data_IF_679206193163
#
_entry.id   IF_679206193163
#
_cell.length_a   1.000
_cell.length_b   1.000
_cell.length_c   1.000
_cell.angle_alpha   90.00
_cell.angle_beta   90.00
_cell.angle_gamma   90.00
#
_symmetry.space_group_name_H-M   'P 1'
#
loop_
_entity.id
_entity.type
_entity.pdbx_description
1 polymer ?
#
# COMPACT_ATOMS: atom_id res chain seq x y z
N UNK A 1 -16.33 7.00 -44.39
CA UNK A 1 -16.92 5.81 -44.92
C UNK A 1 -16.14 5.12 -45.79
N UNK A 2 -14.59 4.97 -45.14
CA UNK A 2 -13.31 4.54 -46.15
C UNK A 2 -12.29 4.43 -45.30
N UNK A 3 -12.01 3.78 -44.27
CA UNK A 3 -10.76 3.79 -43.68
C UNK A 3 -10.99 2.35 -42.57
N UNK A 4 -11.67 1.84 -42.27
CA UNK A 4 -11.75 0.79 -41.31
C UNK A 4 -11.72 -0.72 -42.48
N UNK A 5 -12.29 -0.76 -43.95
CA UNK A 5 -11.84 -2.28 -43.82
C UNK A 5 -10.29 -2.32 -44.07
N UNK A 6 -9.67 -1.43 -44.20
CA UNK A 6 -8.06 -2.14 -44.56
C UNK A 6 -7.44 -2.43 -42.99
N UNK A 7 -7.84 -2.39 -41.88
CA UNK A 7 -7.38 -2.78 -40.98
C UNK A 7 -7.59 -4.64 -40.81
N UNK A 8 -8.74 -4.97 -40.93
CA UNK A 8 -9.22 -6.11 -40.76
C UNK A 8 -8.70 -7.05 -42.15
N UNK A 9 -8.04 -6.69 -42.98
CA UNK A 9 -7.65 -7.76 -44.48
C UNK A 9 -6.15 -7.98 -43.92
N UNK A 10 -5.37 -6.90 -42.58
CA UNK A 10 -3.78 -6.82 -42.69
C UNK A 10 -4.43 -7.96 -41.41
N UNK A 11 -5.01 -7.87 -40.75
CA UNK A 11 -4.82 -8.85 -39.33
C UNK A 11 -5.10 -10.50 -39.96
N UNK A 12 -5.81 -10.84 -41.09
CA UNK A 12 -6.16 -12.04 -41.86
C UNK A 12 -4.75 -12.41 -42.28
N UNK A 13 -3.97 -11.49 -43.39
CA UNK A 13 -2.80 -11.95 -44.04
C UNK A 13 -1.22 -12.48 -42.80
N UNK A 14 -1.58 -11.85 -41.86
CA UNK A 14 -0.60 -12.16 -40.52
C UNK A 14 -0.98 -13.65 -39.61
N UNK A 15 -2.53 -13.94 -39.84
CA UNK A 15 -2.37 -15.05 -39.24
C UNK A 15 -2.42 -16.12 -39.82
N UNK A 16 -2.16 -15.98 -41.12
CA UNK A 16 -1.98 -16.85 -42.17
C UNK A 16 -0.66 -17.34 -42.49
N UNK A 17 0.44 -16.41 -42.27
CA UNK A 17 1.78 -16.70 -42.25
C UNK A 17 2.39 -17.46 -41.04
N UNK A 18 1.81 -17.46 -39.77
CA UNK A 18 2.31 -18.36 -38.30
C UNK A 18 1.46 -19.65 -38.17
N UNK A 19 1.37 -20.58 -39.68
CA UNK A 19 1.01 -22.12 -39.74
C UNK A 19 1.81 -22.91 -40.31
N UNK A 20 3.06 -22.77 -40.62
CA UNK A 20 3.92 -23.70 -40.82
C UNK A 20 5.12 -23.29 -40.57
N UNK A 21 5.55 -24.24 -39.32
CA UNK A 21 6.54 -25.44 -39.21
C UNK A 21 6.55 -25.69 -38.10
N UNK A 22 6.45 -27.08 -38.24
CA UNK A 22 7.02 -28.09 -36.93
C UNK A 22 7.32 -29.34 -37.73
N UNK A 23 8.75 -29.74 -36.71
CA UNK A 23 9.04 -31.61 -37.24
C UNK A 23 8.79 -32.05 -36.48
N UNK A 24 8.33 -32.95 -37.06
CA UNK A 24 8.40 -34.56 -36.49
C UNK A 24 9.41 -34.99 -35.94
N UNK A 25 9.44 -35.43 -35.27
CA UNK A 25 10.30 -36.89 -34.76
C UNK A 25 9.83 -38.30 -34.28
N UNK A 26 10.27 -38.98 -35.09
CA UNK A 26 9.67 -40.58 -35.03
C UNK A 26 10.68 -41.01 -33.67
N UNK A 27 9.78 -41.82 -32.88
CA UNK A 27 9.82 -43.61 -32.20
C UNK A 27 11.47 -43.72 -32.11
N UNK A 28 11.49 -44.35 -30.90
CA UNK A 28 11.60 -46.21 -30.99
C UNK A 28 11.49 -46.67 -29.64
N UNK A 29 10.73 -47.85 -29.72
CA UNK A 29 10.75 -49.00 -28.47
C UNK A 29 12.07 -49.93 -28.38
N UNK A 30 11.98 -50.18 -27.36
CA UNK A 30 12.26 -51.53 -26.72
C UNK A 30 13.58 -51.32 -25.62
N UNK A 31 13.82 -52.33 -24.20
CA UNK A 31 12.81 -53.60 -24.36
C UNK A 31 13.79 -53.94 -22.52
N UNK A 32 12.95 -54.82 -21.89
CA UNK A 32 13.09 -55.62 -21.16
C UNK A 32 14.04 -55.39 -19.79
N UNK A 33 13.25 -55.66 -18.56
CA UNK A 33 13.74 -56.92 -17.84
C UNK A 33 13.69 -56.52 -16.18
N UNK A 34 12.64 -57.68 -15.79
CA UNK A 34 12.97 -57.47 -14.42
C UNK A 34 13.39 -57.32 -13.14
N UNK A 35 12.21 -57.40 -12.07
CA UNK A 35 12.19 -58.37 -11.39
C UNK A 35 12.56 -58.32 -9.56
N UNK A 36 11.67 -57.91 -8.99
CA UNK A 36 11.54 -58.56 -8.06
C UNK A 36 10.42 -58.18 -6.81
N UNK A 37 10.01 -59.12 -5.95
CA UNK A 37 8.70 -58.67 -5.36
C UNK A 37 8.76 -58.05 -3.91
N UNK A 38 7.70 -57.50 -3.08
CA UNK A 38 7.46 -56.73 -2.36
C UNK A 38 7.52 -57.30 -0.90
N UNK A 39 8.66 -56.37 -0.28
CA UNK A 39 9.32 -56.57 1.06
C UNK A 39 8.07 -55.52 2.47
N UNK A 40 7.25 -56.34 3.13
CA UNK A 40 6.24 -55.28 4.26
C UNK A 40 6.78 -54.82 4.71
N UNK A 41 5.38 -54.29 4.92
CA UNK A 41 5.05 -53.23 5.87
C UNK A 41 4.45 -53.23 6.57
N UNK A 42 5.25 -53.31 7.82
CA UNK A 42 5.67 -53.70 9.25
C UNK A 42 4.42 -52.50 10.17
N UNK A 43 3.49 -52.12 10.39
CA UNK A 43 3.33 -51.47 10.99
C UNK A 43 3.57 -51.52 12.56
N UNK A 44 4.48 -51.05 13.05
CA UNK A 44 5.21 -50.97 14.84
C UNK A 44 3.88 -50.02 15.57
N UNK A 45 3.44 -50.42 16.14
CA UNK A 45 2.55 -49.49 17.66
C UNK A 45 3.72 -49.24 18.50
N UNK A 46 2.62 -47.83 19.03
CA UNK A 46 3.29 -47.43 20.14
C UNK A 46 3.99 -47.90 21.56
N UNK A 47 3.61 -49.19 21.52
CA UNK A 47 4.27 -50.25 22.78
C UNK A 47 5.84 -50.19 23.16
N UNK A 48 6.58 -50.25 22.11
CA UNK A 48 7.74 -51.08 22.25
C UNK A 48 8.96 -50.12 22.51
N UNK A 49 8.82 -48.71 22.57
CA UNK A 49 10.12 -48.12 23.32
C UNK A 49 11.02 -47.78 24.73
N UNK A 50 10.21 -48.84 25.51
CA UNK A 50 10.19 -48.85 27.10
C UNK A 50 11.56 -49.75 27.41
N UNK A 51 12.54 -50.07 26.50
CA UNK A 51 13.50 -51.32 27.47
C UNK A 51 14.92 -50.80 26.40
N UNK A 52 15.31 -49.79 26.54
CA UNK A 52 17.06 -50.01 26.49
C UNK A 52 17.62 -49.26 27.07
N UNK A 53 18.78 -49.07 27.30
CA UNK A 53 19.05 -48.24 28.83
C UNK A 53 19.61 -47.27 28.22
N UNK A 54 20.00 -46.98 27.09
CA UNK A 54 20.71 -45.58 26.31
C UNK A 54 20.19 -44.34 26.44
N UNK A 55 19.52 -44.27 27.22
CA UNK A 55 18.08 -42.60 27.06
C UNK A 55 18.96 -41.16 26.58
N UNK A 56 20.40 -41.63 25.68
CA UNK A 56 20.43 -40.63 25.38
C UNK A 56 20.43 -40.24 23.75
N UNK A 57 19.67 -41.41 23.01
CA UNK A 57 19.19 -40.98 21.35
C UNK A 57 18.17 -41.05 21.49
N UNK A 58 16.71 -41.12 21.99
CA UNK A 58 15.62 -40.75 22.12
C UNK A 58 15.15 -39.41 22.25
N UNK A 59 16.12 -38.38 22.82
CA UNK A 59 15.92 -36.86 23.05
C UNK A 59 16.42 -36.10 22.10
N UNK A 60 17.36 -36.94 21.22
CA UNK A 60 17.68 -35.67 20.19
C UNK A 60 16.98 -35.88 19.13
N UNK A 61 15.70 -36.54 18.87
CA UNK A 61 14.42 -36.50 17.73
C UNK A 61 13.08 -35.89 18.07
N UNK A 62 13.06 -35.06 19.30
CA UNK A 62 12.55 -34.05 19.19
C UNK A 62 12.99 -32.98 18.39
N UNK A 63 13.31 -32.78 17.31
CA UNK A 63 13.62 -31.74 16.54
C UNK A 63 12.60 -30.47 16.88
N UNK A 64 13.06 -29.41 17.31
CA UNK A 64 12.44 -28.65 17.69
C UNK A 64 11.77 -28.34 16.75
N UNK A 65 10.67 -28.36 16.43
CA UNK A 65 9.79 -27.73 15.13
C UNK A 65 9.84 -26.77 15.79
N UNK A 66 10.45 -25.51 14.94
CA UNK A 66 10.80 -24.06 14.80
C UNK A 66 9.00 -23.82 14.73
N UNK A 67 8.27 -22.95 15.25
CA UNK A 67 6.98 -22.93 14.83
C UNK A 67 6.77 -21.83 13.43
N UNK A 68 6.54 -22.84 12.50
CA UNK A 68 6.00 -22.62 11.05
C UNK A 68 5.95 -21.07 10.92
N UNK A 69 7.24 -20.29 10.34
CA UNK A 69 6.75 -19.26 10.37
C UNK A 69 5.52 -18.72 9.44
N UNK A 70 4.73 -18.08 9.83
CA UNK A 70 3.07 -17.75 9.50
C UNK A 70 3.43 -17.63 7.95
N UNK A 71 2.77 -17.98 6.99
CA UNK A 71 2.11 -18.09 5.55
C UNK A 71 2.32 -16.56 4.98
N UNK A 72 1.75 -16.00 6.14
CA UNK A 72 0.94 -14.72 6.09
C UNK A 72 2.12 -13.19 6.02
N UNK A 73 2.11 -12.47 4.84
CA UNK A 73 1.47 -12.69 3.58
C UNK A 73 2.08 -12.82 2.71
N UNK A 74 1.77 -13.74 1.27
CA UNK A 74 1.94 -14.01 0.14
C UNK A 74 1.39 -13.14 -0.50
N UNK A 75 2.50 -13.26 -1.70
CA UNK A 75 1.63 -12.42 -2.89
C UNK A 75 0.37 -12.63 -3.42
N UNK A 76 -0.31 -14.09 -3.19
CA UNK A 76 -1.95 -14.09 -3.14
C UNK A 76 -2.52 -13.24 -2.31
N UNK A 77 -1.83 -13.16 -1.32
CA UNK A 77 -2.54 -12.44 -0.04
C UNK A 77 -2.44 -11.57 0.24
N UNK A 78 -1.72 -10.73 -0.32
CA UNK A 78 -1.61 -9.27 -0.80
C UNK A 78 -2.47 -8.47 -1.98
N UNK A 79 -3.01 -9.45 -2.84
CA UNK A 79 -3.89 -9.14 -3.98
C UNK A 79 -5.20 -9.29 -3.19
N UNK A 80 -5.26 -10.34 -2.42
CA UNK A 80 -6.83 -10.72 -1.97
C UNK A 80 -6.76 -9.47 -0.57
N UNK A 81 -6.36 -8.74 -0.04
CA UNK A 81 -6.48 -7.83 0.44
C UNK A 81 -6.98 -6.50 -0.42
N UNK A 82 -6.05 -6.10 -1.63
CA UNK A 82 -6.16 -5.56 -2.50
C UNK A 82 -8.22 -5.99 -2.92
N UNK A 83 -8.19 -6.60 -3.21
CA UNK A 83 -9.94 -7.44 -3.72
C UNK A 83 -10.64 -7.10 -2.56
N UNK A 84 -10.13 -7.18 -1.09
CA UNK A 84 -10.95 -7.02 -0.06
C UNK A 84 -11.36 -5.14 -0.38
N UNK A 85 -10.22 -4.99 -0.75
CA UNK A 85 -10.43 -3.02 -0.46
C UNK A 85 -11.21 -2.35 -1.72
N UNK A 86 -10.98 -3.68 -2.89
CA UNK A 86 -12.36 -2.99 -4.52
C UNK A 86 -13.41 -3.62 -3.80
N UNK A 87 -13.47 -4.46 -3.18
CA UNK A 87 -15.28 -4.62 -2.42
C UNK A 87 -15.72 -3.75 -1.32
N UNK A 88 -14.87 -3.15 -0.86
CA UNK A 88 -15.50 -2.38 0.32
C UNK A 88 -15.24 -1.01 -0.72
N UNK A 89 -14.78 -0.37 -1.46
CA UNK A 89 -15.27 0.59 -2.29
C UNK A 89 -16.53 0.36 -3.27
N UNK A 90 -16.94 -0.95 -3.61
CA UNK A 90 -18.19 -0.82 -4.15
C UNK A 90 -19.14 -0.62 -3.07
N UNK A 91 -19.05 -1.26 -1.82
CA UNK A 91 -19.69 -1.03 -0.40
C UNK A 91 -20.01 0.43 0.15
N UNK A 92 -19.00 1.23 -0.55
CA UNK A 92 -18.99 2.74 -0.03
C UNK A 92 -19.74 3.48 -1.08
N UNK A 93 -19.65 2.77 -2.50
CA UNK A 93 -20.26 3.46 -4.05
C UNK A 93 -21.97 3.13 -3.39
N UNK A 94 -22.06 2.01 -3.36
CA UNK A 94 -23.86 1.57 -2.26
C UNK A 94 -24.42 2.69 -1.60
N UNK A 95 -23.33 2.65 -0.57
CA UNK A 95 -23.69 3.67 0.61
C UNK A 95 -24.06 5.21 0.08
N UNK A 96 -22.56 5.73 -0.82
CA UNK A 96 -23.34 7.07 -1.63
C UNK A 96 -24.93 6.91 -2.26
N UNK A 97 -24.71 6.32 -3.27
CA UNK A 97 -26.12 6.01 -3.36
C UNK A 97 -27.23 6.42 -2.34
N UNK A 98 -27.45 5.49 -1.20
CA UNK A 98 -28.35 5.72 -0.43
C UNK A 98 -28.03 7.03 0.54
N UNK A 99 -27.09 7.23 0.30
CA UNK A 99 -27.15 8.90 0.85
C UNK A 99 -27.49 9.66 0.09
N UNK A 100 -28.28 9.71 -0.89
CA UNK A 100 -28.52 10.49 -2.14
C UNK A 100 -27.49 11.14 -2.89
N UNK A 101 -26.58 10.26 -3.12
CA UNK A 101 -25.28 10.76 -4.25
C UNK A 101 -25.70 10.58 -5.60
N UNK A 102 -26.70 12.00 -6.37
CA UNK A 102 -26.74 12.21 -7.87
C UNK A 102 -25.58 12.13 -8.80
N UNK A 103 -25.80 11.02 -9.84
CA UNK A 103 -24.15 11.25 -10.51
C UNK A 103 -23.98 12.42 -11.54
N UNK A 104 -25.13 13.33 -11.62
CA UNK A 104 -25.51 14.30 -12.59
C UNK A 104 -25.16 15.67 -11.93
N UNK A 105 -23.93 15.72 -11.05
CA UNK A 105 -23.39 16.98 -10.16
C UNK A 105 -24.13 18.31 -9.83
N UNK A 106 -25.55 17.83 -9.31
CA UNK A 106 -26.72 19.11 -9.40
C UNK A 106 -26.65 19.48 -7.52
N UNK A 107 -26.21 18.31 -7.18
CA UNK A 107 -25.93 18.71 -5.29
C UNK A 107 -25.14 19.93 -4.96
N UNK A 108 -25.87 20.42 -4.14
CA UNK A 108 -24.82 21.74 -3.17
C UNK A 108 -23.27 21.26 -3.20
N UNK A 109 -22.25 22.09 -3.00
CA UNK A 109 -21.07 20.99 -2.88
C UNK A 109 -21.10 20.72 -1.21
N UNK A 110 -22.04 21.26 -0.08
CA UNK A 110 -21.92 20.51 1.26
C UNK A 110 -22.68 18.84 0.84
N UNK A 111 -23.85 18.89 0.57
CA UNK A 111 -24.42 17.37 0.11
C UNK A 111 -23.37 16.52 -0.32
N UNK A 112 -22.65 17.16 -1.53
CA UNK A 112 -21.01 15.89 -2.20
C UNK A 112 -20.64 15.77 -0.90
N UNK A 113 -20.36 16.40 -0.05
CA UNK A 113 -18.86 16.44 0.91
C UNK A 113 -19.56 15.47 2.05
N UNK A 114 -21.05 15.58 2.29
CA UNK A 114 -21.50 14.68 3.16
C UNK A 114 -21.76 13.33 2.66
N UNK A 115 -21.93 12.79 1.17
CA UNK A 115 -22.02 12.00 0.56
C UNK A 115 -20.29 11.22 0.60
N UNK A 116 -19.42 11.86 0.52
CA UNK A 116 -18.27 11.19 0.89
C UNK A 116 -18.02 10.89 1.89
N UNK A 117 -18.38 11.71 2.68
CA UNK A 117 -17.89 11.09 3.95
C UNK A 117 -18.38 9.76 4.51
N UNK A 118 -19.72 9.44 4.32
CA UNK A 118 -20.80 8.07 4.38
C UNK A 118 -19.94 7.03 3.68
N UNK A 119 -19.72 7.65 1.86
CA UNK A 119 -19.22 6.63 1.40
C UNK A 119 -18.08 6.25 1.87
N UNK A 120 -16.69 7.24 2.22
CA UNK A 120 -15.31 6.81 2.94
C UNK A 120 -15.56 5.89 4.07
N UNK A 121 -16.21 6.89 4.90
CA UNK A 121 -16.18 5.51 6.30
C UNK A 121 -16.85 3.98 6.33
N UNK A 122 -18.10 4.09 5.27
CA UNK A 122 -18.18 2.73 4.88
C UNK A 122 -17.31 1.97 3.98
N UNK A 123 -16.67 2.24 3.27
CA UNK A 123 -15.26 1.67 2.79
C UNK A 123 -14.37 2.00 3.27
N UNK A 124 -13.81 2.39 4.31
CA UNK A 124 -13.03 1.87 5.16
C UNK A 124 -13.03 0.99 6.35
N UNK A 125 -14.22 1.36 7.28
CA UNK A 125 -15.07 0.03 7.93
C UNK A 125 -14.55 -1.55 7.33
N UNK A 126 -15.10 -1.24 6.45
CA UNK A 126 -15.60 -2.92 5.51
C UNK A 126 -14.29 -2.73 4.96
N UNK A 127 -13.63 -2.26 4.55
CA UNK A 127 -11.95 -2.62 4.05
C UNK A 127 -11.34 -3.11 5.33
N UNK A 128 -11.40 -1.87 6.61
CA UNK A 128 -10.47 -2.73 7.73
C UNK A 128 -10.99 -4.38 8.06
N UNK A 129 -12.35 -4.23 8.91
CA UNK A 129 -12.96 -5.63 9.10
C UNK A 129 -12.88 -6.67 8.57
N UNK A 130 -13.04 -6.58 6.85
CA UNK A 130 -12.65 -7.37 6.25
C UNK A 130 -11.48 -8.14 5.95
N UNK A 131 -9.88 -7.17 5.75
CA UNK A 131 -8.83 -7.17 5.99
C UNK A 131 -8.26 -8.11 7.33
N UNK A 132 -8.88 -7.58 8.62
CA UNK A 132 -8.24 -8.21 9.47
C UNK A 132 -8.84 -9.67 9.77
N UNK A 133 -10.24 -9.64 9.11
CA UNK A 133 -11.08 -10.67 9.38
C UNK A 133 -10.28 -11.77 8.37
N UNK A 134 -9.94 -11.44 7.20
CA UNK A 134 -8.75 -12.60 6.25
C UNK A 134 -7.46 -12.13 6.71
N UNK A 135 -6.98 -11.35 7.39
CA UNK A 135 -5.68 -12.06 7.95
C UNK A 135 -5.38 -12.82 8.84
N UNK A 136 -6.55 -12.73 9.62
CA UNK A 136 -7.24 -14.23 10.91
C UNK A 136 -7.05 -15.05 10.16
N UNK A 137 -8.11 -15.44 9.00
CA UNK A 137 -8.35 -16.86 8.39
C UNK A 137 -7.18 -17.33 7.92
N UNK A 138 -6.00 -16.56 7.81
CA UNK A 138 -4.84 -17.01 6.83
C UNK A 138 -3.74 -16.90 7.89
N UNK A 139 -4.30 -16.97 9.49
CA UNK A 139 -2.97 -17.14 10.15
C UNK A 139 -2.29 -16.25 10.36
N UNK A 140 -2.26 -14.81 9.81
CA UNK A 140 -1.59 -13.70 10.49
C UNK A 140 -1.13 -13.55 11.90
N UNK A 141 -0.60 -13.37 12.60
CA UNK A 141 -0.44 -13.33 14.01
C UNK A 141 0.72 -11.85 14.42
N UNK A 142 0.40 -11.40 15.48
CA UNK A 142 1.51 -10.27 15.80
C UNK A 142 1.00 -9.54 15.73
N UNK A 143 1.28 -8.33 16.40
CA UNK A 143 0.87 -6.68 16.45
C UNK A 143 0.29 -5.94 14.88
N UNK A 144 -0.82 -4.98 14.95
CA UNK A 144 -1.45 -4.59 13.87
C UNK A 144 -0.96 -3.11 13.46
N UNK A 145 -0.48 -2.51 15.02
CA UNK A 145 -0.19 -0.96 15.20
C UNK A 145 0.51 -1.24 15.73
N UNK A 146 1.46 -0.01 15.91
CA UNK A 146 2.25 0.70 17.44
C UNK A 146 1.86 1.81 17.86
N UNK A 147 0.78 2.16 18.36
CA UNK A 147 0.68 3.15 18.74
C UNK A 147 1.17 4.06 19.98
N UNK A 148 2.57 4.84 19.75
CA UNK A 148 3.55 5.79 20.71
C UNK A 148 3.48 6.88 20.89
N UNK A 149 3.43 7.09 21.65
CA UNK A 149 3.65 8.82 22.10
C UNK A 149 5.31 9.31 21.97
N UNK A 150 6.25 8.25 21.91
CA UNK A 150 7.80 8.23 21.79
C UNK A 150 8.32 9.10 20.72
N UNK A 151 7.59 8.92 19.62
CA UNK A 151 8.49 9.64 18.59
C UNK A 151 8.13 10.60 18.07
N UNK A 152 7.05 11.20 18.81
CA UNK A 152 6.31 12.77 18.96
C UNK A 152 7.02 13.78 19.05
N UNK A 153 7.95 14.24 18.08
CA UNK A 153 8.50 16.12 18.27
C UNK A 153 7.70 16.60 17.07
N UNK A 154 7.62 17.93 17.77
CA UNK A 154 6.87 19.30 17.23
C UNK A 154 7.98 19.24 15.87
N UNK A 155 9.26 19.24 15.91
CA UNK A 155 10.31 19.92 14.97
C UNK A 155 10.37 18.79 13.83
N UNK A 156 9.79 17.13 14.42
CA UNK A 156 10.04 16.11 13.12
C UNK A 156 8.75 16.36 11.95
N UNK A 157 7.68 16.75 12.65
CA UNK A 157 6.20 17.22 12.74
C UNK A 157 6.61 18.34 11.18
N UNK A 158 7.31 19.25 12.01
CA UNK A 158 7.26 20.65 11.12
C UNK A 158 8.07 19.83 10.07
N UNK A 159 9.40 19.34 10.10
CA UNK A 159 10.28 19.10 8.75
C UNK A 159 9.57 18.15 8.03
N UNK A 160 8.75 16.99 8.24
CA UNK A 160 8.19 16.24 8.08
C UNK A 160 7.18 16.60 7.07
N UNK A 161 6.21 17.20 7.11
CA UNK A 161 5.20 18.35 6.57
C UNK A 161 5.92 19.25 5.49
N UNK A 162 6.96 20.08 6.33
CA UNK A 162 7.21 20.56 5.13
C UNK A 162 8.22 19.97 3.92
N UNK A 163 8.89 18.71 4.05
CA UNK A 163 9.32 17.86 3.06
C UNK A 163 8.32 17.75 2.41
N UNK A 164 7.03 16.89 2.66
CA UNK A 164 5.94 16.34 1.80
C UNK A 164 5.11 17.49 1.25
N UNK A 165 5.29 19.04 0.98
CA UNK A 165 4.26 19.95 0.91
C UNK A 165 5.62 20.14 -0.28
N UNK A 166 6.78 20.27 -0.11
CA UNK A 166 7.91 20.42 -1.20
C UNK A 166 8.21 19.30 -2.20
N UNK A 167 7.84 18.32 -1.62
CA UNK A 167 7.86 16.77 -2.47
C UNK A 167 6.70 16.58 -3.55
N UNK A 168 5.26 17.04 -3.21
CA UNK A 168 4.22 17.71 -3.86
C UNK A 168 4.70 18.45 -4.70
N UNK A 169 5.50 19.35 -5.03
CA UNK A 169 5.97 20.49 -5.96
C UNK A 169 7.24 19.56 -7.03
N UNK A 170 7.85 19.19 -6.44
CA UNK A 170 9.17 18.34 -6.83
C UNK A 170 8.77 17.07 -7.88
N UNK A 171 7.51 16.53 -7.47
CA UNK A 171 6.57 15.36 -8.30
C UNK A 171 5.77 16.10 -9.33
N UNK A 172 5.42 17.02 -9.53
CA UNK A 172 4.83 17.93 -10.68
C UNK A 172 5.15 17.56 -11.41
N UNK A 173 5.99 17.42 -12.35
CA UNK A 173 6.72 17.41 -13.52
C UNK A 173 6.46 15.68 -13.95
N UNK A 174 6.14 14.96 -13.32
CA UNK A 174 5.98 13.72 -12.81
C UNK A 174 4.30 13.31 -13.19
N UNK A 175 4.29 13.92 -12.26
CA UNK A 175 2.45 14.00 -12.57
C UNK A 175 1.50 14.54 -13.33
N UNK A 176 2.14 15.58 -14.13
CA UNK A 176 1.89 16.31 -15.08
C UNK A 176 1.61 15.24 -16.56
N UNK A 177 2.35 14.69 -16.62
CA UNK A 177 2.28 13.61 -17.34
C UNK A 177 1.06 12.65 -17.28
N UNK A 178 0.41 12.18 -16.40
CA UNK A 178 -0.40 11.07 -16.04
C UNK A 178 -2.35 12.03 -16.10
N UNK A 179 -2.78 11.10 -16.55
CA UNK A 179 -4.34 11.56 -16.75
C UNK A 179 -4.74 12.15 -15.20
N UNK A 180 -5.11 13.20 -15.42
CA UNK A 180 -5.84 13.84 -14.55
C UNK A 180 -6.64 13.30 -13.23
N UNK A 181 -6.41 13.39 -12.21
CA UNK A 181 -7.55 13.12 -11.33
C UNK A 181 -8.88 13.92 -11.16
N UNK A 182 -9.97 13.00 -11.32
CA UNK A 182 -11.27 13.83 -10.72
C UNK A 182 -11.20 14.64 -9.65
N UNK A 183 -11.60 15.89 -9.79
CA UNK A 183 -11.96 17.03 -8.89
C UNK A 183 -13.17 17.13 -7.99
N UNK A 184 -14.32 16.51 -9.19
CA UNK A 184 -15.32 16.84 -8.71
C UNK A 184 -15.60 15.51 -7.64
N UNK A 185 -17.21 16.15 -7.09
CA UNK A 185 -17.82 15.43 -6.11
C UNK A 185 -16.72 14.94 -4.36
N UNK A 186 -15.56 15.99 -4.54
CA UNK A 186 -15.20 16.41 -3.45
C UNK A 186 -15.82 16.96 -2.81
N UNK A 187 -16.48 17.94 -2.83
CA UNK A 187 -17.51 18.60 -2.20
C UNK A 187 -17.02 20.19 -1.55
N UNK A 188 -17.77 20.50 -0.64
CA UNK A 188 -16.90 21.67 0.50
C UNK A 188 -17.56 21.33 2.01
N UNK A 189 -17.04 22.07 3.02
CA UNK A 189 -16.83 22.24 4.07
C UNK A 189 -16.83 21.26 4.94
N UNK A 190 -17.15 20.88 6.28
CA UNK A 190 -16.84 20.17 7.42
C UNK A 190 -16.78 18.67 6.78
N UNK A 191 -17.99 18.27 6.10
CA UNK A 191 -17.91 16.93 5.56
C UNK A 191 -16.74 16.47 4.78
N UNK A 192 -16.94 17.42 3.86
CA UNK A 192 -14.96 16.66 2.98
C UNK A 192 -14.00 17.03 3.88
N UNK A 193 -14.08 17.93 4.82
CA UNK A 193 -12.51 17.59 5.79
C UNK A 193 -12.68 16.56 6.87
N UNK A 194 -13.86 16.37 7.48
CA UNK A 194 -13.65 14.88 7.56
C UNK A 194 -13.36 13.70 6.65
N UNK A 195 -14.05 13.41 6.20
CA UNK A 195 -13.71 12.80 4.96
C UNK A 195 -11.92 12.72 4.79
N UNK A 196 -11.82 13.77 4.25
CA UNK A 196 -10.64 13.91 3.59
C UNK A 196 -9.01 14.51 4.32
N UNK A 197 -9.28 15.41 5.41
CA UNK A 197 -8.32 15.60 6.48
C UNK A 197 -8.35 14.55 7.86
N UNK A 198 -9.54 13.44 8.14
CA UNK A 198 -9.80 12.98 9.64
C UNK A 198 -9.57 11.23 9.26
N UNK A 199 -10.96 10.99 8.27
CA UNK A 199 -11.37 9.17 8.19
C UNK A 199 -9.87 9.03 7.21
N UNK A 200 -10.40 9.12 5.35
CA UNK A 200 -8.86 9.06 4.55
C UNK A 200 -7.56 8.91 6.09
N UNK A 201 -6.81 9.94 6.32
CA UNK A 201 -5.65 9.45 6.65
C UNK A 201 -5.61 8.50 7.93
N UNK A 202 -6.74 8.35 9.22
CA UNK A 202 -6.74 7.22 9.94
C UNK A 202 -6.55 6.35 9.79
N UNK A 203 -7.56 5.89 8.53
CA UNK A 203 -7.87 4.09 8.22
C UNK A 203 -6.98 3.63 7.04
N UNK A 204 -6.27 4.35 6.40
CA UNK A 204 -5.12 4.62 5.13
C UNK A 204 -3.77 4.03 5.95
N UNK A 205 -3.47 4.97 7.16
CA UNK A 205 -2.52 4.50 7.94
C UNK A 205 -2.69 3.09 8.74
N UNK A 206 -3.89 2.97 9.14
CA UNK A 206 -4.34 2.15 10.16
C UNK A 206 -4.09 0.42 8.81
N UNK A 207 -4.49 0.76 8.28
CA UNK A 207 -4.73 -0.50 6.99
C UNK A 207 -2.62 -0.53 6.53
N UNK A 208 -2.18 0.61 6.02
CA UNK A 208 -1.34 0.29 4.96
C UNK A 208 0.35 0.06 6.14
N UNK A 209 0.30 0.89 7.04
CA UNK A 209 1.17 0.87 8.23
C UNK A 209 0.85 -0.10 9.03
N UNK A 210 -0.38 -0.33 9.65
CA UNK A 210 -1.26 -1.07 10.79
C UNK A 210 -0.61 -2.46 10.70
N UNK A 211 -1.64 -3.19 9.35
CA UNK A 211 -1.40 -4.22 8.88
C UNK A 211 -0.68 -4.85 7.76
N UNK A 212 -0.44 -4.29 6.57
CA UNK A 212 -0.29 -4.43 5.97
C UNK A 212 1.62 -4.35 6.31
N UNK A 213 2.68 -3.25 6.32
CA UNK A 213 3.23 -3.00 6.48
C UNK A 213 3.84 -4.03 7.57
N UNK A 214 3.19 -4.13 8.89
CA UNK A 214 3.60 -5.46 9.85
C UNK A 214 3.78 -6.42 9.89
N UNK A 215 2.88 -6.61 8.72
CA UNK A 215 2.60 -8.20 8.21
C UNK A 215 3.82 -8.67 7.27
N UNK A 216 4.10 -7.81 6.50
CA UNK A 216 5.20 -7.48 5.42
C UNK A 216 6.60 -7.47 6.09
N UNK A 217 6.84 -6.71 7.03
CA UNK A 217 7.85 -6.72 8.13
C UNK A 217 8.33 -7.86 8.88
N UNK A 218 7.40 -8.79 9.08
CA UNK A 218 7.41 -9.76 10.19
C UNK A 218 7.81 -10.85 9.58
N UNK A 219 7.54 -10.89 8.14
CA UNK A 219 7.90 -11.88 6.67
C UNK A 219 9.33 -11.93 6.28
N UNK A 220 9.28 -10.28 5.94
CA UNK A 220 10.42 -10.44 4.30
C UNK A 220 11.56 -9.30 5.01
N UNK A 221 11.03 -8.75 6.46
CA UNK A 221 12.14 -8.04 7.00
C UNK A 221 11.82 -6.28 6.34
N UNK A 222 12.46 -5.15 6.83
CA UNK A 222 12.27 -3.92 6.98
C UNK A 222 12.01 -3.38 5.47
N UNK A 223 13.10 -3.62 4.35
CA UNK A 223 12.96 -2.70 3.03
C UNK A 223 11.45 -3.69 2.51
N UNK A 224 11.41 -4.49 2.52
CA UNK A 224 10.09 -5.18 1.53
C UNK A 224 9.06 -4.77 2.30
N UNK A 225 8.80 -4.60 3.80
CA UNK A 225 8.01 -4.09 4.49
C UNK A 225 7.52 -2.04 3.82
N UNK A 226 8.97 -1.63 3.99
CA UNK A 226 8.56 -0.02 3.70
C UNK A 226 8.01 -0.05 2.19
N UNK A 227 8.87 -0.52 1.10
CA UNK A 227 8.10 -0.58 -0.40
C UNK A 227 7.03 -1.21 -0.81
N UNK A 228 6.78 -2.19 -0.42
CA UNK A 228 5.80 -2.94 -0.85
C UNK A 228 4.09 -2.42 0.18
N UNK A 229 4.20 -1.91 1.39
CA UNK A 229 3.65 -1.12 1.76
C UNK A 229 2.87 0.01 1.34
N UNK A 230 4.19 0.80 0.61
CA UNK A 230 4.12 2.09 0.03
C UNK A 230 3.83 2.04 -1.74
N UNK A 231 3.87 0.91 -2.06
CA UNK A 231 3.20 0.47 -3.36
C UNK A 231 1.88 0.16 -2.99
N UNK A 232 1.36 -0.90 -2.13
CA UNK A 232 -0.16 -1.10 -2.01
C UNK A 232 -0.45 -0.13 -1.28
N UNK A 233 -0.04 0.85 -1.11
CA UNK A 233 -0.67 2.53 -0.44
C UNK A 233 -1.42 3.19 -2.04
N UNK A 234 -0.49 3.25 -3.20
CA UNK A 234 0.04 3.87 -4.08
C UNK A 234 -1.22 3.09 -5.09
N UNK A 235 -1.54 2.01 -4.99
CA UNK A 235 -2.21 0.98 -5.98
C UNK A 235 -3.82 1.04 -5.05
N UNK A 236 -3.95 1.48 -4.14
CA UNK A 236 -5.54 2.10 -3.44
C UNK A 236 -5.75 2.77 -3.36
N UNK A 237 -5.20 3.60 -4.71
CA UNK A 237 -5.73 5.44 -5.18
C UNK A 237 -6.60 5.03 -6.37
N UNK A 238 -6.31 4.19 -7.29
CA UNK A 238 -6.51 3.83 -8.83
C UNK A 238 -6.22 4.60 -9.41
N UNK A 239 -6.45 6.17 -9.39
CA UNK A 239 -6.49 7.08 -10.44
C UNK A 239 -5.09 7.35 -10.42
N UNK A 240 -3.88 6.63 -11.98
CA UNK A 240 -2.60 7.18 -12.02
C UNK A 240 -1.82 8.25 -11.24
N UNK A 241 -2.26 9.28 -11.57
CA UNK A 241 -2.18 10.75 -10.77
C UNK A 241 -1.72 10.74 -9.42
N UNK A 242 -3.09 10.74 -8.69
CA UNK A 242 -2.88 9.82 -7.38
C UNK A 242 -2.59 8.91 -6.91
N UNK A 243 -2.49 7.37 -7.20
CA UNK A 243 -1.78 6.19 -7.04
C UNK A 243 0.18 6.60 -7.35
N UNK A 244 0.74 7.42 -7.83
CA UNK A 244 1.74 7.93 -7.98
C UNK A 244 2.35 8.78 -7.07
N UNK A 245 1.74 10.07 -6.89
CA UNK A 245 1.78 10.64 -5.80
C UNK A 245 1.60 9.80 -4.46
N UNK A 246 0.66 9.09 -3.98
CA UNK A 246 0.33 8.39 -2.85
C UNK A 246 1.66 7.49 -2.60
N UNK A 247 2.17 6.68 -3.76
CA UNK A 247 2.94 5.86 -3.43
C UNK A 247 4.47 6.87 -3.02
N UNK A 248 5.18 7.96 -3.32
CA UNK A 248 6.10 9.11 -2.89
C UNK A 248 5.78 9.08 -1.73
N UNK A 249 4.59 10.05 -0.88
CA UNK A 249 3.80 9.82 0.04
C UNK A 249 3.84 9.08 1.01
N UNK A 250 3.73 7.65 0.20
CA UNK A 250 3.49 6.46 1.11
C UNK A 250 4.91 6.07 1.57
N UNK A 251 6.07 6.41 1.00
CA UNK A 251 7.44 6.25 0.95
C UNK A 251 8.47 6.89 2.21
N UNK A 252 7.27 7.81 2.33
CA UNK A 252 7.91 8.90 3.26
C UNK A 252 7.81 8.64 4.48
N UNK A 253 6.22 8.08 4.53
CA UNK A 253 5.19 8.32 5.83
C UNK A 253 5.28 6.83 6.59
N UNK A 254 5.82 5.84 5.63
CA UNK A 254 6.37 4.41 5.86
C UNK A 254 7.65 4.57 6.71
N UNK A 255 9.01 5.40 5.99
CA UNK A 255 10.07 5.96 6.73
C UNK A 255 10.23 6.08 8.13
N UNK A 256 9.29 6.82 8.11
CA UNK A 256 8.25 7.62 9.73
C UNK A 256 8.20 6.90 10.61
N UNK A 257 6.92 6.36 10.18
CA UNK A 257 6.55 5.00 11.26
C UNK A 257 7.89 4.08 11.47
N UNK A 258 8.31 3.34 10.55
CA UNK A 258 9.47 2.63 10.84
C UNK A 258 10.93 3.16 11.68
N UNK A 259 10.80 4.11 11.49
CA UNK A 259 11.97 5.13 12.45
C UNK A 259 11.29 5.48 14.02
N UNK A 260 9.97 5.64 14.03
CA UNK A 260 9.67 6.32 15.17
C UNK A 260 8.75 5.59 15.90
N UNK A 261 8.58 4.37 15.43
CA UNK A 261 7.63 2.95 16.11
C UNK A 261 6.03 3.78 16.40
N UNK A 262 5.73 4.89 15.62
CA UNK A 262 4.51 5.55 16.01
C UNK A 262 3.63 6.14 14.83
N UNK A 263 2.68 5.25 15.05
CA UNK A 263 1.21 5.52 14.07
C UNK A 263 0.48 6.56 13.75
N UNK A 264 0.73 7.51 14.80
CA UNK A 264 0.53 9.03 15.43
C UNK A 264 1.02 9.98 14.62
N UNK A 265 2.43 9.65 14.56
CA UNK A 265 3.27 10.24 13.30
C UNK A 265 3.00 10.46 12.18
N UNK A 266 2.66 9.40 11.38
CA UNK A 266 2.07 9.10 9.89
C UNK A 266 1.15 9.88 9.88
N UNK A 267 -0.24 9.02 10.89
CA UNK A 267 -1.77 9.44 10.77
C UNK A 267 -1.31 11.37 10.67
N UNK A 268 -0.73 11.74 11.78
CA UNK A 268 -0.48 13.61 11.55
C UNK A 268 -0.43 14.27 10.44
N UNK A 269 1.09 13.85 9.95
CA UNK A 269 1.70 14.30 8.56
C UNK A 269 0.85 13.97 7.67
N UNK A 270 0.21 13.01 7.49
CA UNK A 270 -0.44 12.52 6.14
C UNK A 270 -2.16 13.76 6.45
N UNK A 271 -2.85 13.97 7.77
CA UNK A 271 -4.15 14.38 7.68
C UNK A 271 -2.99 15.89 7.42
N UNK A 272 -2.51 16.49 7.30
CA UNK A 272 -2.22 17.88 7.62
C UNK A 272 -1.44 17.63 6.05
N UNK A 273 -0.87 16.85 5.53
CA UNK A 273 -0.46 17.40 4.13
C UNK A 273 -2.25 17.34 3.22
N UNK A 274 -2.77 16.52 3.96
CA UNK A 274 -4.19 16.25 3.10
C UNK A 274 -5.21 17.38 3.07
N UNK A 275 -4.70 18.24 4.43
CA UNK A 275 -5.46 19.81 4.64
C UNK A 275 -4.98 20.63 4.03
N UNK A 276 -3.88 20.28 3.68
CA UNK A 276 -3.18 21.70 3.24
C UNK A 276 -3.51 21.47 1.60
N UNK A 277 -3.59 19.98 0.91
CA UNK A 277 -4.24 19.67 -0.33
C UNK A 277 -5.23 20.38 -0.06
N UNK A 278 -6.52 19.80 0.40
CA UNK A 278 -8.00 20.00 0.66
C UNK A 278 -7.95 21.93 0.65
N UNK A 279 -7.12 22.82 1.65
CA UNK A 279 -7.62 24.24 1.29
C UNK A 279 -6.98 24.80 0.16
N UNK A 280 -5.88 24.13 -0.40
CA UNK A 280 -5.17 24.88 -1.73
C UNK A 280 -6.67 24.91 -2.54
N UNK A 281 -6.54 23.08 -2.50
CA UNK A 281 -7.98 23.41 -3.73
C UNK A 281 -8.60 24.50 -3.22
N UNK A 282 -9.52 24.86 -2.93
CA UNK A 282 -10.50 25.15 -2.61
C UNK A 282 -9.79 27.03 -2.47
N UNK A 283 -9.09 27.22 -1.94
CA UNK A 283 -8.45 28.47 -2.90
C UNK A 283 -8.03 29.19 -3.87
N UNK A 284 -7.61 28.29 -4.59
CA UNK A 284 -7.24 27.75 -6.06
C UNK A 284 -8.44 28.03 -7.03
N UNK A 285 -9.35 27.90 -6.77
CA UNK A 285 -10.87 27.45 -7.80
C UNK A 285 -10.68 26.05 -8.08
N UNK A 286 -9.96 25.07 -7.45
CA UNK A 286 -9.40 23.80 -8.14
C UNK A 286 -8.59 23.51 -9.11
N UNK A 287 -7.53 24.72 -9.23
CA UNK A 287 -5.85 23.99 -9.52
C UNK A 287 -5.15 23.00 -8.73
N UNK A 288 -4.95 21.98 -8.95
CA UNK A 288 -4.18 21.41 -8.38
C UNK A 288 -2.49 21.51 -8.05
N UNK A 289 -2.19 22.15 -9.17
CA UNK A 289 -0.44 22.38 -9.41
C UNK A 289 -0.30 23.58 -9.36
N UNK A 290 1.14 24.07 -8.64
CA UNK A 290 1.81 25.40 -9.16
C UNK A 290 1.86 25.74 -10.34
N UNK A 291 1.88 24.95 -11.51
CA UNK A 291 1.85 25.21 -12.99
C UNK A 291 0.79 25.65 -12.95
N UNK A 292 -0.63 25.50 -12.68
CA UNK A 292 -1.70 26.12 -13.17
C UNK A 292 -1.86 27.29 -12.34
N UNK A 293 -1.29 27.49 -10.59
CA UNK A 293 -1.68 28.85 -10.48
C UNK A 293 -0.83 29.80 -11.03
N UNK A 294 0.56 29.85 -11.06
CA UNK A 294 1.48 30.41 -11.73
C UNK A 294 1.55 30.89 -13.30
N UNK A 295 0.26 29.59 -14.01
CA UNK A 295 0.64 30.07 -15.33
C UNK A 295 1.52 29.66 -16.01
N UNK A 296 2.50 28.88 -15.16
CA UNK A 296 3.54 28.17 -16.09
C UNK A 296 4.78 29.28 -15.98
N UNK A 297 5.99 28.77 -16.80
CA UNK A 297 6.70 29.82 -17.04
C UNK A 297 7.91 29.67 -16.19
N UNK A 298 8.37 31.28 -15.88
CA UNK A 298 9.90 31.65 -15.15
C UNK A 298 9.49 31.74 -13.73
N UNK A 299 8.09 31.56 -13.47
CA UNK A 299 7.61 31.80 -11.95
C UNK A 299 7.70 30.01 -11.80
N UNK A 300 7.19 29.62 -12.56
CA UNK A 300 6.73 28.31 -12.03
C UNK A 300 8.55 27.39 -11.98
N UNK A 301 9.19 27.73 -12.84
CA UNK A 301 10.59 27.16 -12.81
C UNK A 301 11.01 27.77 -11.45
N UNK A 302 11.13 28.91 -11.05
CA UNK A 302 11.42 29.77 -10.05
C UNK A 302 10.85 28.81 -8.65
N UNK A 303 9.43 28.63 -8.58
CA UNK A 303 8.68 27.84 -7.42
C UNK A 303 9.43 26.15 -7.28
N UNK A 304 9.58 26.12 -8.65
CA UNK A 304 9.93 24.60 -8.66
C UNK A 304 11.46 24.38 -7.78
N UNK A 305 12.44 25.43 -8.44
CA UNK A 305 13.77 25.12 -7.41
C UNK A 305 13.80 25.18 -6.49
N UNK A 306 12.97 26.47 -5.85
CA UNK A 306 12.56 26.79 -4.39
C UNK A 306 12.04 25.59 -4.06
N UNK A 307 11.91 25.01 -4.28
CA UNK A 307 11.12 23.72 -3.48
C UNK A 307 11.66 22.51 -3.56
N UNK A 308 12.73 22.12 -4.44
CA UNK A 308 13.92 21.10 -4.46
C UNK A 308 14.90 21.93 -3.79
N UNK A 309 15.15 22.72 -2.91
CA UNK A 309 15.97 23.28 -2.02
C UNK A 309 15.50 23.37 -0.60
N UNK A 310 14.51 23.57 -0.16
CA UNK A 310 13.50 23.48 0.87
C UNK A 310 13.20 21.81 1.09
N UNK A 311 12.91 20.75 -0.39
CA UNK A 311 12.82 19.44 0.02
C UNK A 311 14.19 18.90 0.22
N UNK A 312 15.32 19.05 0.05
CA UNK A 312 16.69 18.81 0.39
C UNK A 312 17.09 19.11 1.77
N UNK A 313 16.20 20.82 2.37
CA UNK A 313 16.97 21.15 3.61
C UNK A 313 15.78 20.62 4.44
N UNK A 314 14.52 20.06 4.01
CA UNK A 314 13.66 19.39 5.33
C UNK A 314 13.63 18.05 4.94
N UNK A 315 14.57 17.48 4.19
CA UNK A 315 14.90 15.84 4.15
C UNK A 315 16.49 15.77 5.03
N UNK A 316 17.09 16.85 5.41
CA UNK A 316 18.31 16.83 6.22
C UNK A 316 17.12 17.32 7.52
N UNK A 317 16.36 18.18 7.78
CA UNK A 317 16.05 18.41 8.86
C UNK A 317 15.91 17.41 9.69
N UNK A 318 14.59 16.48 9.05
CA UNK A 318 13.95 15.20 9.66
C UNK A 318 15.17 13.82 9.78
N UNK A 319 16.03 13.96 9.07
CA UNK A 319 17.55 12.94 9.31
C UNK A 319 18.25 13.13 11.15
N UNK A 320 18.25 14.79 10.94
CA UNK A 320 19.20 15.25 12.24
C UNK A 320 18.22 15.33 13.36
N UNK A 321 16.93 15.10 12.96
CA UNK A 321 15.81 14.99 14.44
C UNK A 321 15.52 13.49 14.35
N UNK A 322 15.82 12.50 13.87
CA UNK A 322 16.03 11.46 13.87
C UNK A 322 16.88 10.79 14.54
N UNK A 323 18.21 11.15 14.41
CA UNK A 323 19.56 10.96 14.57
C UNK A 323 19.40 11.59 16.36
N UNK A 324 18.85 12.80 16.69
CA UNK A 324 19.33 13.24 18.29
C UNK A 324 17.89 12.32 19.00
N UNK A 325 17.04 11.72 18.39
CA UNK A 325 16.30 10.83 19.36
C UNK A 325 16.58 9.46 19.45
N UNK A 326 17.61 8.87 18.57
CA UNK A 326 18.05 8.18 18.76
C UNK A 326 19.27 7.95 19.47
N UNK A 327 19.66 9.00 19.87
CA UNK A 327 21.34 9.20 20.11
C UNK A 327 20.68 9.49 22.24
N UNK A 328 19.64 10.01 22.05
CA UNK A 328 18.81 10.48 23.53
C UNK A 328 18.32 8.78 24.34
N UNK A 329 17.52 8.19 23.36
CA UNK A 329 17.40 6.94 23.66
C UNK A 329 18.47 6.09 24.09
N UNK A 330 19.48 6.24 23.74
CA UNK A 330 20.99 5.48 24.45
C UNK A 330 21.28 6.17 25.41
N UNK A 331 21.31 6.93 25.21
CA UNK A 331 21.92 7.93 26.42
C UNK A 331 21.37 7.55 27.98
N UNK A 332 19.80 7.61 27.93
CA UNK A 332 18.87 7.12 28.70
C UNK A 332 18.63 5.79 28.87
N UNK A 333 19.05 4.66 28.11
CA UNK A 333 19.16 3.18 28.78
C UNK A 333 20.50 3.25 29.13
N UNK A 334 21.42 4.03 29.56
CA UNK A 334 22.49 3.34 30.25
C UNK A 334 22.56 4.13 31.47
N UNK A 335 21.70 4.77 32.14
CA UNK A 335 21.52 5.44 33.38
C UNK A 335 20.51 4.99 34.18
#
# INVERSE_FOLDING_TARGET
MMTERSTEERMRERAAEAGADAPEVSGSAADAGHGAAPGDAGTRSPGECAARPDGAECAATAAKTEPRRGRFPGAVDLLALLGVFFLALFCGGVASVAAGGVPDGEASPERQGFVLAVSSLTTYVVALFGMLAYRRARGGRGRIARFSARGFDPALLLWGLVFLVALGVVLEPLLVLLPPAPVEGIGAGSWSMLALVVLAPLFEELICRGLVLESLRARYGVFVAWFGSSLFFGVMHIQPQLAVNAFFVGLVLAFLYLRTDSLWVAVLLHAFNNAIAYLLLRVSGGAVFVSELTGGGAVYYAAYAVSAVVCAVSARGVWRTLVRHTRAAKNGAGA
#
